data_IF_258855383315
#
_entry.id   IF_258855383315
#
_cell.length_a   1.000
_cell.length_b   1.000
_cell.length_c   1.000
_cell.angle_alpha   90.00
_cell.angle_beta   90.00
_cell.angle_gamma   90.00
#
_symmetry.space_group_name_H-M   'P 1'
#
loop_
_entity.id
_entity.type
_entity.pdbx_description
1 polymer ?
#
# COMPACT_ATOMS: atom_id res chain seq x y z
N UNK A 1 6.10 6.13 15.55
CA UNK A 1 6.58 5.96 14.37
C UNK A 1 6.32 5.21 13.28
N UNK A 2 5.73 5.37 12.37
CA UNK A 2 5.19 4.81 11.37
C UNK A 2 6.11 4.38 10.41
N UNK A 3 5.79 2.88 9.86
CA UNK A 3 6.98 2.19 8.82
C UNK A 3 6.55 1.60 7.62
N UNK A 4 6.71 2.13 6.53
CA UNK A 4 5.60 1.30 5.72
C UNK A 4 6.92 0.06 4.95
N UNK A 5 6.27 -1.07 4.46
CA UNK A 5 6.06 -1.73 4.37
C UNK A 5 5.96 -2.65 2.84
N UNK A 6 6.83 -2.55 1.98
CA UNK A 6 6.18 -3.35 0.40
C UNK A 6 7.10 -3.84 -0.01
N UNK A 7 6.64 -5.58 -0.10
CA UNK A 7 6.89 -6.73 -0.36
C UNK A 7 7.63 -6.50 -1.86
N UNK A 8 8.23 -7.48 -2.52
CA UNK A 8 7.98 -7.68 -3.82
C UNK A 8 6.68 -8.66 -3.91
N UNK A 9 5.75 -8.75 -4.94
CA UNK A 9 4.77 -9.69 -4.99
C UNK A 9 5.17 -11.28 -5.56
N UNK A 10 5.45 -11.78 -3.97
CA UNK A 10 5.46 -13.28 -4.47
C UNK A 10 5.06 -14.00 -2.88
N UNK A 11 4.62 -15.01 -2.25
CA UNK A 11 4.22 -15.37 -1.31
C UNK A 11 5.54 -15.65 0.37
N UNK A 12 6.78 -16.19 -1.11
CA UNK A 12 8.13 -16.42 -0.45
C UNK A 12 8.70 -15.12 0.35
N UNK A 13 8.31 -14.11 -0.31
CA UNK A 13 8.57 -12.35 0.36
C UNK A 13 7.78 -11.84 1.17
N UNK A 14 5.90 -11.86 1.17
CA UNK A 14 4.97 -11.66 1.79
C UNK A 14 5.59 -12.06 3.23
N UNK A 15 5.45 -13.14 3.78
CA UNK A 15 5.62 -14.02 4.78
C UNK A 15 6.77 -13.17 5.60
N UNK A 16 7.88 -13.49 5.04
CA UNK A 16 8.93 -12.72 5.85
C UNK A 16 8.61 -10.85 6.13
N UNK A 17 7.91 -10.25 5.48
CA UNK A 17 7.32 -9.09 5.79
C UNK A 17 6.48 -9.08 6.62
N UNK A 18 5.91 -9.89 6.89
CA UNK A 18 4.68 -10.33 7.68
C UNK A 18 5.19 -10.49 9.03
N UNK A 19 6.44 -11.12 9.51
CA UNK A 19 7.23 -12.04 10.50
C UNK A 19 7.49 -10.38 10.97
N UNK A 20 8.36 -9.72 10.22
CA UNK A 20 9.68 -8.50 10.76
C UNK A 20 8.52 -7.53 10.93
N UNK A 21 7.25 -6.79 10.15
CA UNK A 21 6.30 -6.32 10.62
C UNK A 21 5.75 -6.40 12.45
N UNK A 22 5.22 -7.76 12.07
CA UNK A 22 4.96 -8.28 13.74
C UNK A 22 6.06 -8.08 14.65
N UNK A 23 7.32 -8.24 14.57
CA UNK A 23 8.58 -7.97 15.33
C UNK A 23 8.49 -6.64 15.54
N UNK A 24 8.61 -5.75 14.59
CA UNK A 24 8.57 -4.42 15.08
C UNK A 24 7.30 -3.72 15.71
N UNK A 25 6.35 -4.35 15.52
CA UNK A 25 5.05 -4.02 16.49
C UNK A 25 5.46 -4.18 17.77
N UNK A 26 6.00 -5.49 18.15
CA UNK A 26 5.76 -6.13 19.51
C UNK A 26 6.86 -5.98 20.29
N UNK A 27 8.05 -5.68 19.68
CA UNK A 27 9.01 -4.61 19.96
C UNK A 27 9.15 -3.98 20.94
N UNK A 28 8.30 -2.54 20.14
CA UNK A 28 7.95 -1.50 21.30
C UNK A 28 6.43 -0.88 20.62
N UNK A 29 5.74 -1.73 21.67
CA UNK A 29 3.97 -1.97 21.89
C UNK A 29 3.70 -0.22 21.87
N UNK A 30 2.77 0.08 21.04
CA UNK A 30 2.37 1.39 20.76
C UNK A 30 2.62 2.33 19.87
N UNK A 31 4.59 2.54 20.00
CA UNK A 31 5.72 3.04 19.60
C UNK A 31 5.88 3.20 17.98
N UNK A 32 5.63 1.70 17.49
CA UNK A 32 5.59 1.71 16.15
C UNK A 32 4.69 1.07 15.60
N UNK A 33 4.01 1.66 14.41
CA UNK A 33 2.61 1.32 13.68
C UNK A 33 3.46 0.66 12.39
N UNK A 34 3.44 -0.65 12.33
CA UNK A 34 4.32 -1.17 10.90
C UNK A 34 2.40 -1.09 9.83
N UNK A 35 2.62 -0.96 8.75
CA UNK A 35 1.90 -0.32 7.98
C UNK A 35 2.18 -1.55 6.31
N UNK A 36 2.06 -2.49 5.93
CA UNK A 36 2.13 -2.98 4.91
C UNK A 36 1.17 -2.64 3.72
N UNK A 37 2.01 -2.41 2.39
CA UNK A 37 1.61 -1.53 1.03
C UNK A 37 1.66 -3.06 0.20
N UNK A 38 0.02 -3.41 -0.32
CA UNK A 38 0.20 -4.31 -1.22
C UNK A 38 -0.90 -3.97 -2.43
N UNK A 39 -0.58 -4.64 -3.64
CA UNK A 39 -1.63 -4.41 -4.46
C UNK A 39 -3.13 -5.13 -4.12
N UNK A 40 -4.02 -5.01 -5.00
CA UNK A 40 -5.98 -5.98 -4.23
C UNK A 40 -5.84 -7.20 -4.67
N UNK A 41 -4.99 -8.06 -5.51
CA UNK A 41 -4.65 -9.28 -5.00
C UNK A 41 -4.02 -10.12 -4.41
N UNK A 42 -3.26 -9.85 -3.29
CA UNK A 42 -1.96 -9.37 -2.58
C UNK A 42 -3.10 -9.60 -1.52
N UNK A 43 -4.16 -8.96 -0.88
CA UNK A 43 -4.59 -9.27 0.35
C UNK A 43 -4.54 -10.30 0.90
N UNK A 44 -5.23 -11.46 0.40
CA UNK A 44 -5.25 -12.42 1.08
C UNK A 44 -4.34 -13.11 1.29
N UNK A 45 -3.06 -13.10 1.19
CA UNK A 45 -1.70 -13.69 1.26
C UNK A 45 -1.15 -13.05 2.42
N UNK A 46 -1.76 -11.54 2.62
CA UNK A 46 -0.73 -11.22 3.80
C UNK A 46 -2.32 -11.09 4.76
N UNK A 47 -3.08 -11.05 4.51
CA UNK A 47 -3.99 -12.15 6.01
C UNK A 47 -3.87 -13.49 6.22
N UNK A 48 -3.85 -14.58 5.37
CA UNK A 48 -3.39 -15.52 5.56
C UNK A 48 -1.90 -15.86 6.30
N UNK A 49 -0.83 -14.63 6.31
CA UNK A 49 0.05 -14.54 6.46
C UNK A 49 0.25 -14.30 8.48
N UNK A 50 -0.76 -12.85 8.20
CA UNK A 50 -0.96 -12.66 9.73
C UNK A 50 -1.89 -13.45 10.83
N UNK A 51 -2.95 -14.00 10.04
CA UNK A 51 -3.71 -15.37 10.74
C UNK A 51 -2.50 -16.72 11.41
N UNK A 52 -1.71 -17.01 10.64
CA UNK A 52 -0.62 -17.78 11.29
C UNK A 52 0.19 -17.12 12.94
N UNK A 53 -0.17 -15.78 13.05
CA UNK A 53 0.54 -15.49 14.42
C UNK A 53 -0.85 -15.39 15.07
N UNK A 54 -1.60 -15.79 14.94
CA UNK A 54 -3.26 -15.65 15.73
C UNK A 54 -3.99 -14.73 15.78
N UNK A 55 -4.82 -14.50 16.10
CA UNK A 55 -5.58 -13.67 16.17
C UNK A 55 -5.03 -11.84 16.49
N UNK A 56 -4.65 -12.25 17.65
CA UNK A 56 -3.47 -10.75 18.25
C UNK A 56 -2.94 -9.92 16.77
N UNK A 57 -2.47 -10.27 16.41
CA UNK A 57 -1.32 -9.95 15.26
C UNK A 57 -2.44 -9.31 14.10
N UNK A 58 -3.28 -9.63 13.87
CA UNK A 58 -4.51 -9.09 13.05
C UNK A 58 -4.46 -7.21 13.28
N UNK A 59 -4.58 -7.09 14.63
CA UNK A 59 -4.54 -5.81 15.31
C UNK A 59 -3.39 -5.26 15.10
N UNK A 60 -1.98 -5.88 14.87
CA UNK A 60 -0.37 -4.95 14.83
C UNK A 60 -0.47 -4.38 13.70
N UNK A 61 -0.70 -4.86 12.80
CA UNK A 61 -0.30 -4.61 10.99
C UNK A 61 -1.49 -4.21 10.20
N UNK A 62 -1.28 -2.49 10.07
CA UNK A 62 -2.19 -1.72 8.96
C UNK A 62 -1.74 -2.59 7.58
N UNK A 63 -3.41 -2.65 6.63
CA UNK A 63 -2.81 -3.02 5.00
C UNK A 63 -3.32 -2.19 4.66
N UNK A 64 -2.36 -1.39 3.54
CA UNK A 64 -2.68 -0.44 2.57
C UNK A 64 -2.96 -0.81 1.18
N UNK A 65 -3.55 -0.87 0.11
CA UNK A 65 -3.39 -1.45 -1.32
C UNK A 65 -3.38 -0.50 -2.01
N UNK A 66 -2.66 -0.37 -3.23
CA UNK A 66 -2.72 0.49 -4.36
C UNK A 66 -2.93 0.04 -5.28
N UNK A 67 -3.23 0.60 -7.09
CA UNK A 67 -3.35 -0.23 -8.01
C UNK A 67 -2.28 -0.53 -8.58
N UNK A 68 -2.20 -2.40 -8.90
CA UNK A 68 -1.22 -2.97 -9.59
C UNK A 68 -1.40 -1.94 -11.01
N UNK A 69 -0.22 -1.80 -11.69
CA UNK A 69 -0.11 -1.13 -13.40
C UNK A 69 -0.66 -2.03 -13.96
N UNK A 70 -1.03 -1.60 -15.57
CA UNK A 70 -1.79 -2.30 -16.05
C UNK A 70 -0.47 -2.68 -17.11
N UNK A 71 -0.45 -3.99 -17.07
CA UNK A 71 0.83 -4.59 -17.76
C UNK A 71 0.03 -5.83 -19.30
N UNK A 72 0.81 -5.03 -20.13
CA UNK A 72 0.53 -5.65 -21.52
C UNK A 72 0.89 -7.36 -21.67
N UNK A 73 -0.22 -8.42 -21.68
CA UNK A 73 0.40 -9.97 -22.03
C UNK A 73 -0.15 -11.02 -20.59
N UNK A 74 -0.08 -9.90 -18.91
CA UNK A 74 -1.25 -10.42 -18.00
C UNK A 74 -2.26 -10.09 -17.65
N UNK A 75 -2.65 -11.68 -17.37
CA UNK A 75 -4.31 -11.35 -17.61
C UNK A 75 -4.77 -10.54 -16.02
N UNK A 76 -5.72 -10.31 -15.91
CA UNK A 76 -6.43 -9.18 -15.01
C UNK A 76 -6.63 -10.25 -13.93
N UNK A 77 -6.14 -9.14 -13.04
CA UNK A 77 -6.25 -9.80 -11.67
C UNK A 77 -5.40 -10.83 -10.96
N UNK A 78 -4.10 -11.17 -11.79
CA UNK A 78 -2.84 -11.80 -11.29
C UNK A 78 -2.04 -10.82 -11.38
N UNK A 79 -1.46 -10.27 -9.94
CA UNK A 79 -0.32 -9.16 -9.39
C UNK A 79 0.56 -10.24 -8.35
N UNK A 80 0.35 -11.23 -8.67
CA UNK A 80 1.20 -12.02 -7.31
C UNK A 80 1.72 -13.50 -8.39
N UNK A 81 3.10 -13.57 -8.00
CA UNK A 81 4.09 -14.81 -8.95
C UNK A 81 3.86 -16.33 -8.37
N UNK A 82 3.33 -15.77 -7.46
CA UNK A 82 3.22 -17.55 -6.56
C UNK A 82 1.62 -17.56 -7.02
N UNK A 83 1.00 -16.51 -8.12
CA UNK A 83 -0.44 -17.33 -8.30
C UNK A 83 -0.81 -17.96 -9.59
N UNK A 84 -1.70 -19.31 -9.16
CA UNK A 84 -1.85 -20.52 -9.59
C UNK A 84 -2.22 -20.14 -11.39
N UNK A 85 -1.57 -20.35 -12.51
CA UNK A 85 -1.43 -20.53 -13.74
C UNK A 85 -0.31 -20.79 -14.87
N UNK A 86 -0.54 -20.86 -15.86
CA UNK A 86 0.32 -21.61 -17.08
C UNK A 86 1.26 -20.08 -17.13
N UNK A 87 0.97 -18.97 -16.93
CA UNK A 87 1.31 -17.73 -17.06
C UNK A 87 2.40 -17.05 -16.25
N UNK A 88 2.36 -17.76 -15.02
CA UNK A 88 3.30 -17.49 -13.76
C UNK A 88 4.35 -16.48 -14.47
N UNK A 89 5.23 -17.69 -14.66
CA UNK A 89 6.29 -16.79 -15.93
C UNK A 89 6.04 -15.36 -16.43
N UNK A 90 5.27 -15.16 -16.80
CA UNK A 90 4.91 -13.73 -17.23
C UNK A 90 4.95 -12.56 -16.34
N UNK A 91 4.90 -12.77 -15.21
CA UNK A 91 4.64 -12.05 -13.98
C UNK A 91 6.31 -11.54 -13.45
N UNK A 92 7.08 -12.54 -13.76
CA UNK A 92 8.63 -12.72 -13.43
C UNK A 92 8.91 -11.51 -14.84
N UNK A 93 9.06 -11.72 -15.53
CA UNK A 93 9.34 -10.84 -16.90
C UNK A 93 8.60 -9.75 -16.90
N UNK A 94 7.41 -9.26 -16.80
CA UNK A 94 7.00 -7.92 -16.07
C UNK A 94 7.94 -7.64 -14.90
N UNK A 95 8.28 -8.41 -14.18
CA UNK A 95 8.55 -7.76 -12.54
C UNK A 95 10.15 -7.04 -12.82
N UNK A 96 11.17 -7.79 -13.92
CA UNK A 96 12.16 -7.79 -14.57
C UNK A 96 12.46 -6.92 -15.67
N UNK A 97 11.03 -6.21 -16.75
CA UNK A 97 11.26 -5.26 -17.13
C UNK A 97 11.45 -3.87 -16.72
N UNK A 98 12.71 -3.09 -16.77
CA UNK A 98 12.94 -2.40 -16.43
C UNK A 98 12.13 -0.77 -16.82
N UNK A 99 11.37 -1.39 -18.56
CA UNK A 99 10.94 -0.35 -19.32
C UNK A 99 9.49 -0.41 -18.50
N UNK A 100 8.70 -1.01 -17.70
CA UNK A 100 7.50 -1.25 -16.56
C UNK A 100 7.87 -0.41 -15.68
N UNK A 101 9.27 0.43 -15.39
CA UNK A 101 9.69 0.60 -13.85
C UNK A 101 9.26 2.07 -14.13
N UNK A 102 8.45 2.48 -13.81
CA UNK A 102 8.23 4.29 -13.86
C UNK A 102 9.32 4.71 -13.77
N UNK A 103 9.65 5.92 -14.74
CA UNK A 103 10.70 6.37 -14.60
C UNK A 103 10.94 7.52 -13.58
N UNK A 104 11.19 7.46 -12.52
CA UNK A 104 11.00 8.27 -11.15
C UNK A 104 9.74 9.28 -11.01
N UNK A 105 9.42 8.94 -9.82
CA UNK A 105 8.29 9.59 -9.24
C UNK A 105 8.69 11.24 -9.32
N UNK A 106 8.12 11.57 -10.43
CA UNK A 106 8.07 13.39 -10.57
C UNK A 106 7.56 14.18 -9.55
N UNK A 107 8.05 14.24 -8.45
CA UNK A 107 7.33 14.67 -6.89
C UNK A 107 6.98 16.52 -7.11
N UNK A 108 6.08 17.01 -8.35
CA UNK A 108 5.21 17.93 -8.64
C UNK A 108 5.30 18.68 -6.71
N UNK A 109 5.54 19.05 -6.21
CA UNK A 109 4.95 19.98 -5.26
C UNK A 109 3.82 20.82 -6.03
N UNK A 110 2.60 20.49 -5.92
CA UNK A 110 1.54 22.33 -5.70
C UNK A 110 1.61 22.23 -4.67
N UNK A 111 2.43 22.82 -4.02
CA UNK A 111 2.51 24.42 -2.84
C UNK A 111 1.24 25.83 -3.73
N UNK A 112 0.10 25.64 -3.77
CA UNK A 112 -0.78 26.69 -3.35
C UNK A 112 -2.12 26.36 -2.79
N UNK A 113 -2.52 26.74 -1.23
CA UNK A 113 -3.71 26.41 -0.82
C UNK A 113 -4.50 27.41 -1.39
N UNK A 114 -6.07 26.68 -1.49
CA UNK A 114 -7.09 27.75 -1.89
C UNK A 114 -7.50 29.05 -1.02
N UNK A 115 -7.12 30.19 -0.94
CA UNK A 115 -7.68 31.35 -0.18
C UNK A 115 -9.05 31.00 -0.22
N UNK A 116 -9.66 31.29 1.15
CA UNK A 116 -11.24 31.39 0.79
C UNK A 116 -11.72 32.54 0.12
N UNK A 117 -13.22 32.42 -0.30
CA UNK A 117 -13.66 33.47 -1.05
C UNK A 117 -14.35 34.11 0.21
N UNK A 118 -13.68 35.51 -0.04
CA UNK A 118 -14.15 36.98 0.44
C UNK A 118 -15.21 37.44 -0.17
N UNK A 119 -16.65 36.92 0.60
CA UNK A 119 -17.50 37.83 0.67
C UNK A 119 -18.78 37.31 1.85
N UNK A 120 -18.72 37.75 2.90
CA UNK A 120 -19.74 38.07 3.83
C UNK A 120 -19.46 39.19 4.94
N UNK A 121 -19.23 40.22 4.54
CA UNK A 121 -18.69 41.31 5.27
C UNK A 121 -19.74 42.80 5.27
N UNK A 122 -21.37 43.01 4.82
CA UNK A 122 -21.77 43.75 5.01
C UNK A 122 -23.04 43.86 5.07
N UNK A 123 -23.80 44.79 6.00
CA UNK A 123 -25.08 44.91 6.23
C UNK A 123 -25.52 43.76 7.70
N UNK A 124 -24.99 44.06 9.20
CA UNK A 124 -26.19 44.08 10.03
C UNK A 124 -25.32 45.18 11.11
N UNK A 125 -25.26 46.37 10.70
CA UNK A 125 -25.18 47.39 11.79
C UNK A 125 -26.45 48.81 11.58
N UNK A 126 -27.14 48.66 11.42
CA UNK A 126 -28.22 50.14 11.71
C UNK A 126 -29.37 50.22 11.82
N UNK A 127 -30.46 50.31 13.09
CA UNK A 127 -31.67 50.66 13.46
C UNK A 127 -32.75 49.52 13.88
N UNK A 128 -33.14 49.23 15.15
CA UNK A 128 -33.39 49.87 15.97
C UNK A 128 -32.90 49.45 17.05
#
# INVERSE_FOLDING_TARGET
>A
MQILLVPFFATSHIGPFIDLAIRLATAKPGAVEPTVAVTRANVSAVRSALERHGPAASGLVRIVTYPFPSVDGLPPGVENLSAPGEDAWRIDAAAMDEALTPSSPTFTSSGTAPSPPNSACRALRSVS
#
